data_IF_004841634053
#
_entry.id   IF_004841634053
#
_cell.length_a   1.000
_cell.length_b   1.000
_cell.length_c   1.000
_cell.angle_alpha   90.00
_cell.angle_beta   90.00
_cell.angle_gamma   90.00
#
_symmetry.space_group_name_H-M   'P 1'
#
loop_
_entity.id
_entity.type
_entity.pdbx_description
1 polymer ?
#
# COMPACT_ATOMS: atom_id res chain seq x y z
N UNK A 1 0.26 4.61 -2.61
CA UNK A 1 -0.84 3.96 -3.96
C UNK A 1 -2.13 4.40 -2.99
N UNK A 2 -2.77 5.48 -3.39
CA UNK A 2 -4.04 6.23 -3.00
C UNK A 2 -4.89 4.81 -3.16
N UNK A 3 -5.59 4.55 -1.58
CA UNK A 3 -6.37 3.26 -1.80
C UNK A 3 -8.05 3.91 -2.95
N UNK A 4 -7.95 3.40 -4.07
CA UNK A 4 -9.25 3.70 -5.08
C UNK A 4 -10.55 3.34 -4.00
N UNK A 5 -11.18 4.26 -4.01
CA UNK A 5 -12.81 4.09 -3.46
C UNK A 5 -13.31 2.58 -4.18
N UNK A 6 -13.68 1.68 -3.25
CA UNK A 6 -14.39 0.67 -3.73
C UNK A 6 -15.46 0.68 -4.00
N UNK A 7 -16.14 0.78 -5.44
CA UNK A 7 -17.49 0.75 -5.90
C UNK A 7 -18.04 -0.19 -5.21
N UNK A 8 -19.54 0.19 -5.55
CA UNK A 8 -20.32 -1.17 -5.12
C UNK A 8 -20.13 -2.39 -6.45
N UNK A 9 -20.31 -3.91 -5.68
CA UNK A 9 -20.19 -4.68 -6.79
C UNK A 9 -21.45 -5.24 -7.73
N UNK A 10 -22.37 -4.55 -7.36
CA UNK A 10 -23.92 -4.51 -8.16
C UNK A 10 -23.58 -3.36 -9.27
N UNK A 11 -24.08 -3.91 -10.58
CA UNK A 11 -24.09 -3.34 -11.39
C UNK A 11 -24.79 -2.19 -11.38
N UNK A 12 -26.09 -1.92 -11.32
CA UNK A 12 -27.16 -0.50 -11.61
C UNK A 12 -26.36 0.12 -10.57
N UNK A 13 -26.30 0.11 -9.14
CA UNK A 13 -25.64 1.00 -8.15
C UNK A 13 -24.10 1.66 -8.88
N UNK A 14 -23.08 0.35 -9.41
CA UNK A 14 -22.17 0.91 -10.10
C UNK A 14 -22.34 1.52 -11.27
N UNK A 15 -23.19 1.49 -12.12
CA UNK A 15 -23.44 2.49 -13.35
C UNK A 15 -23.92 3.76 -12.93
N UNK A 16 -24.67 3.98 -12.29
CA UNK A 16 -24.91 5.12 -11.16
C UNK A 16 -24.01 6.11 -11.08
N UNK A 17 -23.15 5.56 -9.72
CA UNK A 17 -21.58 5.76 -9.58
C UNK A 17 -20.65 6.37 -10.59
N UNK A 18 -21.14 5.74 -11.47
CA UNK A 18 -19.48 6.42 -12.88
C UNK A 18 -20.56 7.45 -13.48
N UNK A 19 -21.73 7.30 -13.55
CA UNK A 19 -21.78 8.43 -14.26
C UNK A 19 -22.12 10.06 -13.33
N UNK A 20 -22.49 9.42 -12.39
CA UNK A 20 -22.26 10.56 -10.94
C UNK A 20 -20.75 11.00 -10.98
N UNK A 21 -19.83 9.92 -11.26
CA UNK A 21 -18.34 10.39 -11.50
C UNK A 21 -18.14 11.64 -12.67
N UNK A 22 -18.63 10.99 -13.80
CA UNK A 22 -18.56 11.54 -14.96
C UNK A 22 -19.40 12.95 -14.81
N UNK A 23 -20.15 13.04 -14.45
CA UNK A 23 -21.07 14.46 -14.34
C UNK A 23 -20.65 15.44 -13.65
N UNK A 24 -19.83 15.03 -12.69
CA UNK A 24 -18.97 16.01 -11.45
C UNK A 24 -20.09 16.09 -10.08
N UNK A 25 -21.33 15.19 -10.49
CA UNK A 25 -21.99 15.27 -9.41
C UNK A 25 -21.77 14.89 -7.86
N UNK A 26 -20.77 13.95 -8.00
CA UNK A 26 -19.98 12.77 -6.82
C UNK A 26 -18.01 13.51 -7.49
N UNK A 27 -17.40 14.19 -6.59
CA UNK A 27 -16.27 14.39 -6.46
C UNK A 27 -15.31 13.09 -6.16
N UNK A 28 -14.34 12.62 -6.90
CA UNK A 28 -13.31 11.71 -6.53
C UNK A 28 -12.60 12.31 -5.65
N UNK A 29 -13.17 11.84 -4.48
CA UNK A 29 -12.44 12.49 -2.74
C UNK A 29 -11.68 11.27 -2.99
N UNK A 30 -10.61 10.99 -3.38
CA UNK A 30 -8.85 10.50 -3.35
C UNK A 30 -8.73 10.67 -1.85
N UNK A 31 -9.21 9.94 -1.03
CA UNK A 31 -9.82 9.29 0.62
C UNK A 31 -8.58 8.46 0.23
N UNK A 32 -7.27 9.04 0.67
CA UNK A 32 -6.72 8.33 1.45
C UNK A 32 -6.38 8.01 3.02
N UNK A 33 -7.39 8.93 3.17
CA UNK A 33 -8.63 9.24 4.69
C UNK A 33 -7.99 9.11 5.68
N UNK A 34 -5.97 9.31 5.42
CA UNK A 34 -5.22 9.08 6.81
C UNK A 34 -5.19 10.29 6.75
N UNK A 35 -5.37 10.54 8.27
CA UNK A 35 -4.91 12.01 8.17
C UNK A 35 -3.20 12.32 8.33
N UNK A 36 -2.61 13.83 7.58
CA UNK A 36 -1.94 13.80 7.07
C UNK A 36 -0.47 14.03 7.83
N UNK A 37 -0.65 13.97 9.80
CA UNK A 37 0.39 14.07 10.48
C UNK A 37 0.45 12.49 10.61
N UNK A 38 -0.29 11.72 10.51
CA UNK A 38 -0.03 10.46 10.95
C UNK A 38 0.32 9.76 9.99
N UNK A 39 0.27 10.18 8.50
CA UNK A 39 1.31 9.74 7.60
C UNK A 39 2.65 10.17 7.12
N UNK A 40 2.75 11.53 8.04
CA UNK A 40 4.33 11.56 8.36
C UNK A 40 5.16 11.07 9.52
N UNK A 41 3.87 11.09 10.24
CA UNK A 41 4.54 10.36 11.93
C UNK A 41 5.14 8.49 11.05
N UNK A 42 3.76 7.93 10.39
CA UNK A 42 4.28 6.93 10.53
C UNK A 42 5.88 6.52 9.09
N UNK A 43 5.97 7.40 8.73
CA UNK A 43 6.72 7.89 7.67
C UNK A 43 8.09 8.14 8.60
N UNK A 44 8.21 8.67 9.49
CA UNK A 44 9.20 9.38 10.39
C UNK A 44 9.79 8.14 11.36
N UNK A 45 8.54 7.50 11.51
CA UNK A 45 8.76 6.08 12.50
C UNK A 45 9.77 5.10 11.65
N UNK A 46 8.65 4.42 10.73
CA UNK A 46 9.71 3.75 9.46
C UNK A 46 11.12 3.70 8.78
N UNK A 47 11.56 5.52 8.79
CA UNK A 47 13.16 5.53 8.51
C UNK A 47 13.32 5.23 10.13
N UNK A 48 13.83 5.34 10.76
CA UNK A 48 14.32 4.97 12.31
C UNK A 48 14.40 3.60 12.28
N UNK A 49 12.94 2.72 12.41
CA UNK A 49 12.91 1.87 12.61
C UNK A 49 13.11 0.77 11.96
N UNK A 50 13.47 0.91 10.94
CA UNK A 50 13.96 -0.11 9.53
C UNK A 50 15.80 -0.59 10.09
N UNK A 51 16.32 0.99 10.01
CA UNK A 51 17.73 0.90 10.37
C UNK A 51 18.15 0.14 11.64
N UNK A 52 17.56 0.51 12.70
CA UNK A 52 17.83 -0.23 14.02
C UNK A 52 17.40 -1.27 14.37
N UNK A 53 16.06 -2.24 13.28
CA UNK A 53 16.56 -3.81 13.05
C UNK A 53 17.68 -4.50 12.53
N UNK A 54 18.36 -3.37 11.51
CA UNK A 54 19.32 -3.61 10.23
C UNK A 54 20.57 -3.60 10.97
N UNK A 55 20.66 -2.57 12.39
CA UNK A 55 22.28 -2.54 12.95
C UNK A 55 22.59 -3.37 13.43
N UNK A 56 21.82 -4.34 14.07
CA UNK A 56 22.50 -5.99 14.66
C UNK A 56 23.00 -6.77 14.12
N UNK A 57 22.18 -6.82 12.68
CA UNK A 57 22.49 -7.75 11.54
C UNK A 57 23.71 -7.51 10.68
N UNK A 58 24.95 -8.62 11.00
CA UNK A 58 25.75 -8.88 10.24
C UNK A 58 25.64 -8.62 8.19
N UNK A 59 26.56 -8.10 7.70
CA UNK A 59 26.50 -7.93 6.07
C UNK A 59 26.08 -9.66 5.74
N UNK A 60 26.67 -10.64 5.98
CA UNK A 60 26.12 -12.10 5.37
C UNK A 60 24.61 -12.20 6.02
N UNK A 61 24.00 -11.85 7.03
CA UNK A 61 23.06 -12.65 7.71
C UNK A 61 21.94 -11.40 6.96
N UNK A 62 22.34 -10.37 6.70
CA UNK A 62 21.37 -9.29 5.63
C UNK A 62 21.57 -9.82 4.18
N UNK A 63 22.73 -10.52 3.83
CA UNK A 63 22.32 -10.91 2.28
C UNK A 63 21.33 -12.23 2.45
N UNK A 64 21.74 -13.04 3.19
CA UNK A 64 20.54 -14.56 3.61
C UNK A 64 19.04 -14.04 3.64
N UNK A 65 18.82 -12.69 4.40
CA UNK A 65 17.26 -12.78 4.81
C UNK A 65 17.01 -11.87 3.04
N UNK A 66 18.00 -11.01 2.40
CA UNK A 66 17.31 -10.73 1.55
C UNK A 66 17.05 -11.66 0.14
N UNK A 67 17.64 -12.88 0.23
CA UNK A 67 18.00 -14.19 -0.64
C UNK A 67 16.74 -14.77 -0.08
N UNK A 68 16.10 -14.86 1.20
CA UNK A 68 15.16 -15.89 1.82
C UNK A 68 13.62 -14.73 1.24
N UNK A 69 13.77 -13.78 1.65
CA UNK A 69 12.88 -12.51 0.86
C UNK A 69 12.55 -12.44 -0.73
N UNK A 70 13.45 -12.73 -1.44
CA UNK A 70 13.20 -12.81 -2.82
C UNK A 70 12.58 -14.44 -3.14
N UNK A 71 13.11 -15.38 -2.91
CA UNK A 71 12.85 -16.49 -2.83
C UNK A 71 11.11 -16.26 -2.62
N UNK A 72 10.57 -15.88 -1.19
CA UNK A 72 9.08 -15.52 -0.86
C UNK A 72 8.42 -15.02 -1.78
N UNK A 73 8.96 -14.30 -2.15
CA UNK A 73 8.12 -13.29 -3.31
C UNK A 73 8.12 -13.56 -4.24
N UNK A 74 8.97 -14.32 -5.30
CA UNK A 74 9.43 -15.02 -6.38
C UNK A 74 9.63 -15.88 -6.45
N UNK A 75 10.08 -16.76 -5.68
CA UNK A 75 10.05 -17.66 -5.88
C UNK A 75 9.31 -19.04 -5.64
N UNK A 76 7.92 -18.77 -6.12
CA UNK A 76 6.89 -19.92 -6.22
C UNK A 76 5.64 -18.82 -7.36
N UNK A 77 6.20 -18.83 -8.36
CA UNK A 77 5.59 -19.49 -9.22
C UNK A 77 5.21 -20.49 -10.34
N UNK A 78 5.50 -21.45 -9.52
CA UNK A 78 5.74 -23.05 -9.92
C UNK A 78 4.92 -23.96 -9.30
N UNK A 79 3.44 -24.33 -9.46
CA UNK A 79 2.76 -25.25 -9.11
C UNK A 79 1.31 -24.84 -7.96
#
# INVERSE_FOLDING_TARGET
MAQKKKLSKDTNKKAKSEVDLATGEKEETTIDGKNAAAVELGRKSGKAGGPARAAPLSAKRRKEIAKKAVAARWGASNK
#
